data_IF_887048242991
#
_entry.id   IF_887048242991
#
_cell.length_a   1.000
_cell.length_b   1.000
_cell.length_c   1.000
_cell.angle_alpha   90.00
_cell.angle_beta   90.00
_cell.angle_gamma   90.00
#
_symmetry.space_group_name_H-M   'P 1'
#
loop_
_entity.id
_entity.type
_entity.pdbx_description
1 polymer ?
#
# COMPACT_ATOMS: atom_id res chain seq x y z
N UNK A 1 -4.62 27.79 -14.33
CA UNK A 1 -3.32 26.49 -14.37
C UNK A 1 -3.49 26.11 -12.60
N UNK A 2 -3.84 24.89 -12.86
CA UNK A 2 -4.27 24.09 -11.67
C UNK A 2 -3.00 24.49 -10.32
N UNK A 3 -3.43 24.60 -9.31
CA UNK A 3 -2.14 24.82 -7.92
C UNK A 3 -1.57 23.62 -7.96
N UNK A 4 0.39 23.96 -8.28
CA UNK A 4 0.94 22.81 -7.73
C UNK A 4 0.53 22.27 -6.27
N UNK A 5 0.28 21.12 -6.35
CA UNK A 5 -0.31 20.40 -4.91
C UNK A 5 0.95 19.94 -4.11
N UNK A 6 1.69 19.89 -2.92
CA UNK A 6 2.23 19.69 -2.01
C UNK A 6 3.09 18.61 -1.84
N UNK A 7 3.15 18.30 -0.98
CA UNK A 7 4.22 16.92 -0.38
C UNK A 7 3.52 16.57 0.78
N UNK A 8 2.30 15.56 1.10
CA UNK A 8 2.19 15.48 2.41
C UNK A 8 2.49 15.15 3.45
N UNK A 9 3.80 14.57 3.35
CA UNK A 9 4.24 14.00 4.68
C UNK A 9 4.89 14.74 5.59
N UNK A 10 4.43 14.42 6.72
CA UNK A 10 3.97 14.93 8.20
C UNK A 10 3.51 16.39 7.92
N UNK A 11 2.12 16.31 7.10
CA UNK A 11 1.62 17.46 6.75
C UNK A 11 1.16 18.28 8.75
N UNK A 12 1.67 19.49 9.11
CA UNK A 12 1.02 19.89 10.23
C UNK A 12 1.94 19.41 11.09
N UNK A 13 3.15 19.34 10.87
CA UNK A 13 3.98 18.92 11.93
C UNK A 13 5.49 19.78 11.53
N UNK A 14 6.20 20.09 12.87
CA UNK A 14 7.97 20.97 12.44
C UNK A 14 8.44 20.15 11.32
N UNK A 15 7.82 19.17 10.72
CA UNK A 15 9.51 17.66 9.92
C UNK A 15 8.37 17.89 8.38
N UNK A 16 7.48 18.62 8.21
CA UNK A 16 6.11 18.95 6.84
C UNK A 16 7.51 19.20 5.70
N UNK A 17 6.99 18.40 4.66
CA UNK A 17 8.48 18.13 3.32
C UNK A 17 7.54 20.00 2.58
N UNK A 18 8.19 21.13 2.30
CA UNK A 18 7.79 22.03 1.65
C UNK A 18 7.40 21.54 -0.18
N UNK A 19 8.45 20.10 -0.33
CA UNK A 19 8.97 20.01 -1.62
C UNK A 19 7.06 19.82 -2.46
N UNK A 20 7.21 19.67 -3.69
CA UNK A 20 5.89 20.15 -4.71
C UNK A 20 5.60 18.34 -4.96
N UNK A 21 4.37 17.79 -4.99
CA UNK A 21 4.06 17.11 -4.95
C UNK A 21 4.46 16.24 -6.62
N UNK A 22 4.46 15.29 -7.00
CA UNK A 22 4.93 14.71 -8.56
C UNK A 22 3.28 14.48 -8.90
N UNK A 23 3.13 14.89 -9.90
CA UNK A 23 1.58 14.92 -10.74
C UNK A 23 0.85 13.25 -11.06
N UNK A 24 2.38 12.63 -11.52
CA UNK A 24 1.88 10.87 -11.97
C UNK A 24 1.98 9.97 -10.93
N UNK A 25 3.58 10.57 -10.68
CA UNK A 25 4.00 8.97 -9.63
C UNK A 25 3.96 9.75 -8.39
N UNK A 26 3.44 10.78 -7.54
CA UNK A 26 3.33 10.84 -6.32
C UNK A 26 2.38 10.52 -5.44
N UNK A 27 0.96 9.83 -6.30
CA UNK A 27 0.22 9.62 -5.55
C UNK A 27 0.37 7.71 -4.68
N UNK A 28 0.15 7.98 -3.66
CA UNK A 28 0.58 6.78 -2.86
C UNK A 28 -0.89 5.94 -3.22
N UNK A 29 -0.21 4.09 -3.61
CA UNK A 29 -1.93 3.75 -4.27
C UNK A 29 -2.43 3.04 -2.65
N UNK A 30 -1.67 2.87 -1.72
CA UNK A 30 -1.88 2.45 -0.40
C UNK A 30 -3.49 3.88 0.40
N UNK A 31 -2.38 4.72 0.90
CA UNK A 31 -3.40 5.87 1.57
C UNK A 31 -3.73 7.26 0.53
N UNK A 32 -3.71 6.99 -1.09
CA UNK A 32 -3.83 7.94 -2.06
C UNK A 32 -3.71 9.57 -1.28
N UNK A 33 -2.30 9.63 -0.29
CA UNK A 33 -2.46 10.90 -0.60
C UNK A 33 -0.79 11.29 -1.54
N UNK A 34 -0.26 12.43 -1.51
CA UNK A 34 0.63 12.90 -2.65
C UNK A 34 1.81 13.27 -1.73
N UNK A 35 2.78 12.54 -2.99
CA UNK A 35 4.38 13.15 -1.65
C UNK A 35 5.05 13.99 -3.24
N UNK A 36 6.56 13.73 -2.77
CA UNK A 36 7.26 14.64 -3.60
C UNK A 36 8.43 12.80 -4.29
N UNK A 37 9.46 13.78 -5.03
CA UNK A 37 10.29 12.14 -5.42
C UNK A 37 11.03 11.32 -4.23
N UNK A 38 11.13 12.22 -3.05
CA UNK A 38 11.89 11.54 -2.18
C UNK A 38 10.42 10.82 -1.06
N UNK A 39 9.41 11.03 -0.92
CA UNK A 39 8.55 10.66 -0.08
C UNK A 39 7.60 9.39 -0.86
N UNK A 40 7.87 9.66 -2.04
CA UNK A 40 6.82 8.65 -2.99
C UNK A 40 6.38 7.54 -2.24
N UNK A 41 8.11 6.68 -1.92
CA UNK A 41 7.65 5.43 -1.59
C UNK A 41 7.10 5.11 -0.06
N UNK A 42 6.72 4.05 0.24
CA UNK A 42 5.41 3.86 1.37
C UNK A 42 6.53 3.97 2.69
N UNK A 43 7.57 3.32 2.39
CA UNK A 43 8.61 3.42 3.29
C UNK A 43 9.22 4.92 3.84
N UNK A 44 9.18 5.98 3.20
CA UNK A 44 9.69 7.29 3.06
C UNK A 44 8.55 7.98 3.91
N UNK A 45 7.37 7.57 3.90
CA UNK A 45 6.53 8.33 4.17
C UNK A 45 5.74 7.63 5.61
N UNK A 46 6.33 6.42 5.73
CA UNK A 46 5.84 5.35 6.96
C UNK A 46 4.11 5.44 6.76
N UNK A 47 3.54 4.84 5.34
CA UNK A 47 2.44 5.12 5.28
C UNK A 47 1.60 3.89 5.89
N UNK A 48 0.36 5.04 7.07
CA UNK A 48 -0.21 3.59 8.11
C UNK A 48 -1.08 2.68 7.44
N UNK A 49 -1.80 2.92 6.09
CA UNK A 49 -2.23 1.37 5.12
C UNK A 49 -0.82 0.38 4.45
N UNK A 50 0.11 -0.01 4.82
CA UNK A 50 0.77 -0.72 4.35
C UNK A 50 0.50 -1.18 5.51
N UNK A 51 0.40 -1.98 6.53
CA UNK A 51 0.15 -2.95 7.17
C UNK A 51 -1.34 -3.82 6.90
N UNK A 52 -2.26 -2.97 7.13
CA UNK A 52 -3.70 -3.42 6.54
C UNK A 52 -3.20 -4.02 5.13
N UNK A 53 -2.54 -3.23 3.51
CA UNK A 53 -2.49 -3.74 2.88
C UNK A 53 -1.98 -5.21 2.60
N UNK A 54 -0.83 -5.77 3.95
CA UNK A 54 0.05 -7.10 4.22
C UNK A 54 -1.04 -7.71 4.48
N UNK A 55 -1.77 -7.57 5.82
CA UNK A 55 -2.53 -8.39 6.17
C UNK A 55 -4.24 -8.52 4.67
N UNK A 56 -4.45 -7.86 4.52
CA UNK A 56 -5.07 -8.38 3.89
C UNK A 56 -4.77 -8.95 2.08
N UNK A 57 -3.71 -8.93 1.67
CA UNK A 57 -2.91 -9.55 0.99
C UNK A 57 -2.54 -10.83 1.32
N UNK A 58 -2.24 -11.10 2.44
CA UNK A 58 -2.02 -12.50 3.26
C UNK A 58 -3.14 -13.32 3.55
N UNK A 59 -4.33 -12.44 3.87
CA UNK A 59 -5.82 -13.21 4.00
C UNK A 59 -6.12 -13.38 2.55
N UNK A 60 -5.93 -13.07 1.62
CA UNK A 60 -6.08 -13.42 0.07
C UNK A 60 -5.11 -14.97 -0.55
N UNK A 61 -3.87 -14.49 -0.06
CA UNK A 61 -3.39 -15.79 -0.37
C UNK A 61 -3.42 -16.95 0.82
N UNK A 62 -3.86 -17.24 1.84
CA UNK A 62 -4.40 -17.57 2.98
C UNK A 62 -5.80 -18.65 2.27
N UNK A 63 -6.27 -17.70 1.81
CA UNK A 63 -7.99 -18.26 1.23
C UNK A 63 -7.88 -19.03 -0.19
N UNK A 64 -6.61 -18.86 -0.34
CA UNK A 64 -6.67 -18.93 -2.21
C UNK A 64 -5.44 -20.46 -2.10
N UNK A 65 -4.52 -20.63 -1.05
CA UNK A 65 -4.23 -21.68 -0.64
C UNK A 65 -5.07 -23.08 -0.04
N UNK A 66 -5.83 -22.40 0.55
CA UNK A 66 -7.17 -23.45 1.31
C UNK A 66 -7.89 -24.00 0.00
N UNK A 67 -7.97 -22.84 -0.40
CA UNK A 67 -9.47 -23.57 -1.63
C UNK A 67 -8.43 -24.70 -2.66
N UNK A 68 -6.92 -24.43 -2.62
CA UNK A 68 -6.34 -24.63 -3.94
C UNK A 68 -5.49 -26.25 -3.20
N UNK A 69 -5.61 -26.56 -1.88
CA UNK A 69 -5.16 -27.06 -1.12
C UNK A 69 -5.91 -28.56 -1.71
N UNK A 70 -5.33 -29.60 -2.17
CA UNK A 70 -5.41 -31.16 -2.43
C UNK A 70 -5.67 -31.85 -1.38
N UNK A 71 -7.27 -32.27 -1.43
CA UNK A 71 -7.44 -33.12 -0.01
C UNK A 71 -7.40 -34.24 -1.12
N UNK A 72 -6.10 -35.42 0.01
CA UNK A 72 -6.31 -36.58 -0.46
C UNK A 72 -7.47 -37.37 -0.80
N UNK A 73 -7.92 -37.57 -2.31
CA UNK A 73 -9.42 -38.75 -2.33
C UNK A 73 -9.41 -39.46 -1.28
N UNK A 74 -9.91 -39.79 -0.19
CA UNK A 74 -10.34 -40.92 0.14
C UNK A 74 -10.76 -41.89 -0.90
N UNK A 75 -9.46 -43.31 -1.59
CA UNK A 75 -10.06 -44.26 -2.37
C UNK A 75 -10.72 -45.01 -1.37
N UNK A 76 -11.77 -45.40 -1.31
CA UNK A 76 -12.57 -46.39 -0.61
C UNK A 76 -12.36 -47.35 -1.23
N UNK A 77 -11.30 -48.30 -1.15
CA UNK A 77 -10.65 -49.64 -1.91
C UNK A 77 -11.79 -50.33 -1.11
N UNK A 78 -12.53 -50.99 -2.14
CA UNK A 78 -13.76 -52.14 -2.36
C UNK A 78 -13.22 -53.60 -1.76
#
# INVERSE_FOLDING_TARGET
>A
MAAKKRCQFQLGTNVQCNLAALRIVGQCPHCRAQFCGDHRLPEHHSCNNLEDCRQQAFDRNKSKLESERTVASKMATA
#
